data_IF_512188997135
#
_entry.id   IF_512188997135
#
_cell.length_a   1.000
_cell.length_b   1.000
_cell.length_c   1.000
_cell.angle_alpha   90.00
_cell.angle_beta   90.00
_cell.angle_gamma   90.00
#
_symmetry.space_group_name_H-M   'P 1'
#
loop_
_entity.id
_entity.type
_entity.pdbx_description
1 polymer ?
#
# COMPACT_ATOMS: atom_id res chain seq x y z
N UNK A 1 -5.33 -8.44 -13.82
CA UNK A 1 -6.36 -7.35 -13.90
C UNK A 1 -6.58 -7.01 -15.23
N UNK A 2 -7.83 -6.98 -15.53
CA UNK A 2 -7.84 -5.29 -16.57
C UNK A 2 -8.61 -4.71 -16.62
N UNK A 3 -8.89 -4.23 -15.40
CA UNK A 3 -9.45 -2.99 -14.56
C UNK A 3 -8.51 -2.57 -13.62
N UNK A 4 -8.57 -1.33 -12.56
CA UNK A 4 -7.82 -0.79 -11.51
C UNK A 4 -9.11 0.50 -11.29
N UNK A 5 -9.53 0.17 -9.93
CA UNK A 5 -10.36 0.85 -9.27
C UNK A 5 -9.68 1.64 -8.53
N UNK A 6 -9.97 2.90 -8.09
CA UNK A 6 -8.76 4.10 -7.22
C UNK A 6 -10.04 4.42 -6.75
N UNK A 7 -9.97 4.42 -4.94
CA UNK A 7 -10.85 5.46 -4.52
C UNK A 7 -10.46 6.42 -3.41
N UNK A 8 -10.76 8.00 -4.67
CA UNK A 8 -9.70 8.90 -4.09
C UNK A 8 -11.01 9.64 -3.01
N UNK A 9 -11.16 10.70 -2.05
CA UNK A 9 -11.81 11.39 -1.93
C UNK A 9 -11.04 12.56 -1.40
N UNK A 10 -11.47 13.59 -1.13
CA UNK A 10 -10.62 15.09 -1.29
C UNK A 10 -11.58 16.18 -0.80
N UNK A 11 -11.05 16.76 0.54
CA UNK A 11 -12.43 18.02 1.25
C UNK A 11 -11.35 18.77 1.20
N UNK A 12 -11.56 20.09 1.57
CA UNK A 12 -11.19 21.39 2.19
C UNK A 12 -10.94 21.59 3.42
N UNK A 13 -12.01 21.40 4.59
CA UNK A 13 -12.41 21.64 5.72
C UNK A 13 -11.47 20.75 6.96
N UNK A 14 -10.64 20.74 7.96
CA UNK A 14 -10.05 19.59 8.75
C UNK A 14 -11.37 18.89 9.23
N UNK A 15 -12.69 19.76 9.63
CA UNK A 15 -13.72 18.79 9.94
C UNK A 15 -14.45 18.16 9.43
N UNK A 16 -14.18 17.67 8.24
CA UNK A 16 -14.60 16.72 7.06
C UNK A 16 -13.71 15.48 7.52
N UNK A 17 -12.49 15.20 8.01
CA UNK A 17 -11.70 14.33 7.71
C UNK A 17 -12.58 13.00 8.16
N UNK A 18 -12.73 12.83 9.54
CA UNK A 18 -13.61 11.93 9.88
C UNK A 18 -14.73 11.27 8.51
N UNK A 19 -15.69 11.68 8.26
CA UNK A 19 -16.65 11.78 7.49
C UNK A 19 -15.58 11.09 5.99
N UNK A 20 -15.05 12.08 5.01
CA UNK A 20 -14.29 11.21 4.13
C UNK A 20 -13.58 10.30 4.13
N UNK A 21 -12.40 10.35 5.39
CA UNK A 21 -12.35 8.62 5.57
C UNK A 21 -12.55 7.75 5.60
N UNK A 22 -13.80 7.80 6.53
CA UNK A 22 -14.74 6.74 6.59
C UNK A 22 -15.60 6.67 5.05
N UNK A 23 -16.05 7.34 4.52
CA UNK A 23 -16.24 6.77 3.02
C UNK A 23 -15.58 6.44 2.10
N UNK A 24 -14.05 6.44 2.31
CA UNK A 24 -13.42 5.79 1.53
C UNK A 24 -13.19 4.40 1.63
N UNK A 25 -13.04 4.41 3.35
CA UNK A 25 -12.62 3.06 3.70
C UNK A 25 -13.87 2.15 3.64
N UNK A 26 -15.57 2.79 3.51
CA UNK A 26 -16.52 1.94 3.31
C UNK A 26 -16.45 1.59 2.18
N UNK A 27 -16.50 2.30 1.14
CA UNK A 27 -16.69 1.89 -0.25
C UNK A 27 -15.32 0.87 -0.82
N UNK A 28 -14.10 1.11 -0.21
CA UNK A 28 -13.21 0.36 -0.44
C UNK A 28 -13.96 -1.55 -0.14
N UNK A 29 -14.04 -1.41 1.45
CA UNK A 29 -14.20 -2.73 1.67
C UNK A 29 -15.88 -2.94 1.15
N UNK A 30 -16.66 -2.17 0.48
CA UNK A 30 -17.85 -2.73 -0.58
C UNK A 30 -17.35 -3.22 -1.49
N UNK A 31 -16.61 -2.92 -2.56
CA UNK A 31 -15.94 -3.19 -3.52
C UNK A 31 -15.19 -4.45 -3.55
N UNK A 32 -14.36 -4.64 -2.47
CA UNK A 32 -13.54 -5.99 -1.98
C UNK A 32 -13.61 -7.20 -3.11
N UNK A 33 -14.80 -7.79 -2.63
CA UNK A 33 -15.46 -8.81 -3.52
C UNK A 33 -15.42 -8.78 -4.75
N UNK A 34 -15.04 -7.73 -5.65
CA UNK A 34 -14.40 -7.43 -6.88
C UNK A 34 -13.43 -7.49 -7.35
N UNK A 35 -12.32 -7.55 -6.27
CA UNK A 35 -10.76 -7.25 -6.92
C UNK A 35 -10.26 -8.74 -6.98
N UNK A 36 -9.50 -8.78 -7.61
CA UNK A 36 -8.26 -10.32 -8.05
C UNK A 36 -7.37 -10.11 -7.29
N UNK A 37 -7.07 -9.88 -6.24
CA UNK A 37 -6.19 -9.47 -5.01
C UNK A 37 -5.22 -8.96 -5.11
N UNK A 38 -5.04 -8.49 -6.43
CA UNK A 38 -3.69 -7.47 -6.90
C UNK A 38 -4.18 -6.11 -6.23
N UNK A 39 -3.02 -5.73 -5.22
CA UNK A 39 -3.00 -4.49 -4.43
C UNK A 39 -1.70 -3.62 -5.37
N UNK A 40 -1.68 -2.24 -5.70
CA UNK A 40 -1.17 -1.27 -6.16
C UNK A 40 -0.09 -0.73 -5.11
N UNK A 41 1.07 -0.86 -5.25
CA UNK A 41 1.81 -0.51 -3.59
C UNK A 41 1.53 0.96 -3.89
N UNK A 42 1.31 1.86 -4.80
CA UNK A 42 1.58 3.48 -4.94
C UNK A 42 0.27 3.94 -4.31
N UNK A 43 -0.87 3.10 -3.90
CA UNK A 43 -2.07 3.60 -3.22
C UNK A 43 -2.28 2.62 -1.99
N UNK A 44 -1.26 2.58 -1.69
CA UNK A 44 -1.41 2.03 0.00
C UNK A 44 -1.18 2.98 0.81
N UNK A 45 -2.15 3.34 1.99
CA UNK A 45 -1.86 4.17 2.70
C UNK A 45 -1.68 3.71 4.23
N UNK A 46 -1.03 4.40 5.12
CA UNK A 46 -0.13 4.45 6.35
C UNK A 46 -0.44 3.14 7.01
N UNK A 47 -1.59 2.74 7.37
CA UNK A 47 -2.36 1.64 8.05
C UNK A 47 -1.78 0.39 6.79
N UNK A 48 -1.83 0.39 6.19
CA UNK A 48 -1.59 -0.61 5.73
C UNK A 48 -0.11 -1.42 5.22
N UNK A 49 0.80 -0.88 6.01
CA UNK A 49 1.91 -1.53 5.90
C UNK A 49 2.38 -2.82 6.22
N UNK A 50 1.35 -3.80 6.75
CA UNK A 50 1.63 -4.95 7.06
C UNK A 50 0.88 -5.87 5.42
N UNK A 51 0.74 -5.04 4.27
CA UNK A 51 -0.09 -5.83 3.06
C UNK A 51 1.72 -5.25 2.33
N UNK A 52 2.69 -5.03 2.39
CA UNK A 52 3.64 -4.47 1.88
C UNK A 52 4.17 -6.42 0.86
N UNK A 53 4.16 -7.29 1.71
CA UNK A 53 4.52 -8.48 1.33
C UNK A 53 3.44 -8.87 0.57
N UNK A 54 2.21 -8.81 1.04
CA UNK A 54 1.29 -9.19 -0.44
C UNK A 54 1.37 -8.50 -1.55
N UNK A 55 1.61 -6.84 -1.58
CA UNK A 55 1.65 -6.17 -2.65
C UNK A 55 3.04 -6.43 -3.69
N UNK A 56 4.09 -7.06 -3.19
CA UNK A 56 5.20 -7.53 -3.88
C UNK A 56 5.01 -8.48 -4.21
N UNK A 57 4.40 -9.65 -3.40
CA UNK A 57 3.98 -10.86 -3.82
C UNK A 57 5.45 -11.79 -3.50
N UNK A 58 5.89 -13.04 -4.79
CA UNK A 58 6.70 -13.92 -5.50
C UNK A 58 8.12 -12.89 -5.48
N UNK A 59 7.84 -11.54 -5.45
CA UNK A 59 9.23 -10.63 -5.78
C UNK A 59 10.22 -10.11 -4.52
N UNK A 60 9.05 -10.24 -3.33
CA UNK A 60 9.87 -9.39 -2.39
C UNK A 60 11.04 -9.91 -1.40
N UNK A 61 10.93 -11.54 -2.18
CA UNK A 61 12.31 -12.06 -1.28
C UNK A 61 13.68 -11.73 -2.54
N UNK A 62 13.34 -11.31 -3.79
CA UNK A 62 14.09 -11.06 -4.68
C UNK A 62 14.92 -8.91 -4.02
N UNK A 63 13.81 -8.52 -3.79
CA UNK A 63 13.71 -7.02 -3.92
C UNK A 63 14.43 -6.86 -2.28
N UNK A 64 14.21 -7.95 -0.91
CA UNK A 64 14.96 -7.61 -0.01
C UNK A 64 16.80 -7.82 -0.29
N UNK A 65 16.89 -8.94 -0.86
CA UNK A 65 18.35 -9.11 -1.51
C UNK A 65 19.24 -8.12 -2.28
N UNK A 66 18.26 -7.30 -3.48
CA UNK A 66 18.66 -6.35 -3.78
C UNK A 66 18.75 -5.47 -2.71
N UNK A 67 18.03 -4.58 -1.78
CA UNK A 67 17.96 -3.82 -0.65
C UNK A 67 19.14 -4.19 0.13
N UNK A 68 19.47 -5.30 0.39
CA UNK A 68 20.51 -5.74 1.17
C UNK A 68 21.74 -5.46 0.42
N UNK A 69 21.88 -5.93 -0.69
CA UNK A 69 23.51 -5.29 -1.62
C UNK A 69 23.76 -3.70 -1.79
N UNK A 70 22.54 -2.54 -1.99
CA UNK A 70 22.51 -1.87 -2.02
C UNK A 70 22.52 -0.79 -0.66
N UNK A 71 21.55 -0.69 0.16
CA UNK A 71 21.18 -0.11 1.27
C UNK A 71 20.85 -1.39 2.43
N UNK A 72 21.94 -1.65 2.28
CA UNK A 72 22.29 -2.61 4.14
C UNK A 72 21.47 -2.32 5.34
N UNK A 73 21.99 -1.00 5.46
CA UNK A 73 21.57 -0.27 7.01
C UNK A 73 20.09 0.21 6.77
N UNK A 74 19.32 -0.39 5.26
CA UNK A 74 17.56 0.14 5.49
C UNK A 74 17.80 1.89 5.76
N UNK A 75 18.88 2.89 5.14
CA UNK A 75 18.93 4.26 5.08
C UNK A 75 17.61 4.90 4.54
N UNK A 76 16.96 4.26 3.47
CA UNK A 76 16.04 4.64 2.77
C UNK A 76 15.08 3.82 2.98
N UNK A 77 13.95 4.48 4.51
CA UNK A 77 13.02 3.62 5.03
C UNK A 77 11.66 4.53 4.92
N UNK A 78 11.60 5.74 4.92
CA UNK A 78 10.78 6.36 4.28
C UNK A 78 10.20 6.25 3.22
N UNK A 79 9.20 5.07 2.59
CA UNK A 79 8.29 4.65 1.57
C UNK A 79 7.65 3.37 1.70
N UNK A 80 7.15 3.01 0.88
CA UNK A 80 6.55 1.17 1.05
C UNK A 80 7.86 0.32 1.21
N UNK A 81 8.17 0.23 2.49
CA UNK A 81 9.14 -0.06 2.62
C UNK A 81 9.69 -1.92 2.69
N UNK A 82 11.07 -2.63 1.99
CA UNK A 82 11.07 -3.59 1.82
C UNK A 82 12.42 -3.40 2.50
N UNK A 83 12.85 -4.33 4.01
CA UNK A 83 13.67 -5.22 5.16
C UNK A 83 14.69 -5.36 4.26
N UNK A 84 15.88 -5.32 4.34
CA UNK A 84 16.79 -6.01 4.14
C UNK A 84 17.07 -7.09 4.11
N UNK A 85 17.51 -8.27 3.35
CA UNK A 85 17.31 -9.78 3.85
C UNK A 85 18.59 -10.03 4.90
N UNK A 86 18.39 -10.91 5.98
CA UNK A 86 19.48 -10.96 6.69
C UNK A 86 20.53 -11.83 6.46
#
# INVERSE_FOLDING_TARGET
ARYVLNVHARWERPDEDAACIAWARDFFRATERFATGGVYVNFLTDDETARIGAAYGPNYARLAQIKRTYDPQNLFSTNQNIAPAS
#
